data_IF_625430150602
#
_entry.id   IF_625430150602
#
_cell.length_a   1.000
_cell.length_b   1.000
_cell.length_c   1.000
_cell.angle_alpha   90.00
_cell.angle_beta   90.00
_cell.angle_gamma   90.00
#
_symmetry.space_group_name_H-M   'P 1'
#
loop_
_entity.id
_entity.type
_entity.pdbx_description
1 polymer ?
#
# COMPACT_ATOMS: atom_id res chain seq x y z
N UNK A 1 -50.68 -69.39 -6.69
CA UNK A 1 -51.46 -68.05 -7.00
C UNK A 1 -52.16 -67.60 -5.69
N UNK A 2 -52.12 -66.29 -4.96
CA UNK A 2 -51.67 -65.33 -5.85
C UNK A 2 -50.72 -64.55 -4.90
N UNK A 3 -49.85 -64.32 -5.39
CA UNK A 3 -48.73 -63.23 -4.66
C UNK A 3 -48.91 -61.87 -5.10
N UNK A 4 -49.85 -61.92 -6.27
CA UNK A 4 -50.01 -60.18 -6.93
C UNK A 4 -50.79 -59.51 -6.28
N UNK A 5 -51.53 -60.03 -5.36
CA UNK A 5 -53.20 -59.83 -4.65
C UNK A 5 -52.58 -58.33 -3.89
N UNK A 6 -51.72 -58.81 -2.70
CA UNK A 6 -50.76 -57.98 -1.72
C UNK A 6 -50.49 -56.46 -2.07
N UNK A 7 -49.65 -56.41 -2.90
CA UNK A 7 -49.20 -55.70 -4.00
C UNK A 7 -50.31 -54.34 -4.48
N UNK A 8 -51.22 -55.44 -5.11
CA UNK A 8 -52.23 -54.35 -5.63
C UNK A 8 -52.51 -53.37 -4.52
N UNK A 9 -53.12 -54.25 -3.44
CA UNK A 9 -53.96 -53.61 -2.22
C UNK A 9 -53.03 -53.09 -1.52
N UNK A 10 -52.08 -53.21 -1.23
CA UNK A 10 -50.91 -51.74 -0.83
C UNK A 10 -50.96 -50.71 -1.71
N UNK A 11 -51.03 -50.62 -3.10
CA UNK A 11 -50.87 -49.81 -3.63
C UNK A 11 -52.07 -48.83 -3.96
N UNK A 12 -53.23 -49.26 -3.42
CA UNK A 12 -54.80 -49.02 -3.74
C UNK A 12 -54.34 -47.60 -2.37
N UNK A 13 -54.13 -48.02 -1.06
CA UNK A 13 -54.11 -47.76 0.14
C UNK A 13 -53.03 -46.42 -0.28
N UNK A 14 -52.15 -46.83 -0.80
CA UNK A 14 -51.46 -45.49 -1.04
C UNK A 14 -51.77 -44.69 -1.81
N UNK A 15 -52.87 -44.73 -2.57
CA UNK A 15 -53.37 -43.69 -3.65
C UNK A 15 -54.37 -43.04 -2.83
N UNK A 16 -55.48 -44.17 -2.04
CA UNK A 16 -56.25 -42.86 -1.19
C UNK A 16 -55.64 -42.48 0.19
N UNK A 17 -54.52 -42.66 0.36
CA UNK A 17 -53.90 -41.56 1.76
C UNK A 17 -53.03 -40.42 1.06
N UNK A 18 -52.68 -40.62 -0.69
CA UNK A 18 -52.61 -39.12 -0.73
C UNK A 18 -53.68 -38.15 -0.30
N UNK A 19 -52.68 -37.05 0.13
CA UNK A 19 -53.91 -35.87 0.62
C UNK A 19 -54.55 -35.81 -0.71
N UNK A 20 -56.16 -35.03 -0.76
CA UNK A 20 -56.52 -34.64 -1.95
C UNK A 20 -55.69 -33.11 -1.73
N UNK A 21 -54.92 -33.03 -2.60
CA UNK A 21 -54.49 -31.59 -3.38
C UNK A 21 -55.88 -30.59 -3.63
N UNK A 22 -56.60 -30.64 -2.64
CA UNK A 22 -57.25 -28.73 -3.00
C UNK A 22 -57.07 -28.08 -3.41
N UNK A 23 -57.53 -27.48 -4.60
CA UNK A 23 -56.85 -26.27 -5.57
C UNK A 23 -57.20 -25.09 -4.21
N UNK A 24 -56.50 -24.78 -3.35
CA UNK A 24 -56.47 -23.38 -2.66
C UNK A 24 -56.24 -22.36 -3.55
N UNK A 25 -56.97 -21.62 -4.39
CA UNK A 25 -56.44 -20.53 -4.83
C UNK A 25 -55.60 -19.55 -3.43
N UNK A 26 -54.49 -20.26 -3.59
CA UNK A 26 -53.35 -18.93 -3.21
C UNK A 26 -53.43 -17.99 -4.33
N UNK A 27 -54.19 -16.83 -3.58
CA UNK A 27 -54.14 -15.34 -4.01
C UNK A 27 -52.81 -15.08 -4.18
N UNK A 28 -51.63 -14.70 -5.29
CA UNK A 28 -50.34 -14.47 -5.45
C UNK A 28 -50.70 -12.92 -4.82
N UNK A 29 -49.84 -13.46 -3.61
CA UNK A 29 -48.83 -12.28 -2.97
C UNK A 29 -48.08 -12.31 -4.29
N UNK A 30 -47.77 -11.27 -4.76
CA UNK A 30 -46.51 -11.40 -5.80
C UNK A 30 -45.59 -10.85 -4.75
N UNK A 31 -45.15 -11.75 -4.06
CA UNK A 31 -43.61 -11.82 -3.23
C UNK A 31 -43.03 -11.35 -4.37
N UNK A 32 -42.45 -9.69 -4.70
CA UNK A 32 -41.24 -9.58 -5.41
C UNK A 32 -40.24 -9.95 -4.35
N UNK A 33 -39.35 -11.14 -5.54
CA UNK A 33 -38.57 -11.43 -5.28
C UNK A 33 -37.74 -10.26 -5.72
N UNK A 34 -37.13 -9.33 -4.58
CA UNK A 34 -36.71 -8.09 -4.76
C UNK A 34 -35.14 -9.31 -5.24
N UNK A 35 -35.07 -8.80 -6.40
CA UNK A 35 -33.28 -9.12 -6.81
C UNK A 35 -32.93 -8.15 -6.18
N UNK A 36 -31.79 -8.66 -4.75
CA UNK A 36 -30.89 -8.33 -4.23
C UNK A 36 -29.95 -7.75 -5.29
N UNK A 37 -29.91 -6.92 -5.58
CA UNK A 37 -28.85 -5.98 -6.82
C UNK A 37 -27.42 -6.59 -6.34
N UNK A 38 -26.70 -7.01 -7.10
CA UNK A 38 -25.17 -6.79 -6.38
C UNK A 38 -25.00 -5.79 -6.76
N UNK A 39 -24.91 -5.14 -5.19
CA UNK A 39 -24.57 -3.66 -5.01
C UNK A 39 -22.71 -3.90 -5.61
N UNK A 40 -21.92 -3.37 -6.12
CA UNK A 40 -20.94 -3.25 -6.79
C UNK A 40 -19.80 -2.27 -5.65
N UNK A 41 -19.73 -2.70 -4.43
CA UNK A 41 -18.89 -1.62 -3.20
C UNK A 41 -17.24 -1.69 -3.65
N UNK A 42 -16.87 -0.18 -3.54
CA UNK A 42 -15.25 0.12 -3.86
C UNK A 42 -14.12 -0.36 -2.71
N UNK A 43 -15.27 0.35 -2.25
CA UNK A 43 -14.44 0.53 -0.11
C UNK A 43 -15.16 0.83 0.90
N UNK A 44 -14.16 0.24 1.86
CA UNK A 44 -14.34 0.16 3.04
C UNK A 44 -13.83 1.21 4.20
N UNK A 45 -14.46 2.23 4.85
CA UNK A 45 -14.05 2.78 5.63
C UNK A 45 -14.53 2.31 7.25
N UNK A 46 -13.16 2.60 8.17
CA UNK A 46 -13.68 1.89 9.43
C UNK A 46 -13.61 2.72 10.46
N UNK A 47 -14.57 3.01 11.06
CA UNK A 47 -14.76 4.17 12.87
C UNK A 47 -15.06 2.96 13.80
N UNK A 48 -14.38 4.07 14.46
CA UNK A 48 -14.67 3.05 16.19
C UNK A 48 -15.82 2.60 16.23
N UNK A 49 -17.04 3.18 15.91
CA UNK A 49 -18.30 2.61 16.47
C UNK A 49 -18.83 1.92 14.97
N UNK A 50 -18.20 1.37 14.15
CA UNK A 50 -18.72 1.28 12.15
C UNK A 50 -18.01 0.90 11.48
N UNK A 51 -18.62 0.71 9.78
CA UNK A 51 -17.60 0.94 8.81
C UNK A 51 -18.92 1.56 8.13
N UNK A 52 -18.12 2.37 7.41
CA UNK A 52 -19.34 2.65 5.91
C UNK A 52 -19.10 2.31 4.39
N UNK A 53 -19.80 1.70 3.51
CA UNK A 53 -19.06 1.02 2.73
C UNK A 53 -20.00 2.44 1.37
N UNK A 54 -18.56 2.24 0.34
CA UNK A 54 -18.58 3.01 -1.05
C UNK A 54 -18.36 2.61 -1.97
N UNK A 55 -19.28 3.34 -3.19
CA UNK A 55 -19.26 2.85 -4.75
C UNK A 55 -17.44 3.59 -4.99
N UNK A 56 -17.55 2.86 -6.16
CA UNK A 56 -16.26 3.57 -7.21
C UNK A 56 -16.37 5.02 -7.18
N UNK A 57 -16.94 5.85 -6.85
CA UNK A 57 -16.76 7.26 -6.67
C UNK A 57 -17.78 7.82 -5.50
N UNK A 58 -16.97 6.67 -4.23
CA UNK A 58 -17.13 7.59 -3.50
C UNK A 58 -17.98 8.23 -2.38
N UNK A 59 -19.50 7.79 -3.38
CA UNK A 59 -20.88 7.93 -2.61
C UNK A 59 -21.09 7.04 -1.23
N UNK A 60 -21.60 7.46 -0.14
CA UNK A 60 -21.96 6.68 0.71
C UNK A 60 -22.86 5.96 0.33
N UNK A 61 -22.98 4.58 0.24
CA UNK A 61 -24.25 3.99 0.14
C UNK A 61 -24.73 3.32 1.12
N UNK A 62 -24.00 2.93 2.14
CA UNK A 62 -24.27 2.19 3.55
C UNK A 62 -23.60 2.36 4.46
N UNK A 63 -23.67 2.73 5.86
CA UNK A 63 -23.29 3.00 7.26
C UNK A 63 -23.69 1.84 8.21
N UNK A 64 -22.87 1.09 9.42
CA UNK A 64 -22.78 0.23 9.93
C UNK A 64 -22.41 0.97 11.19
N UNK A 65 -23.30 0.68 12.35
CA UNK A 65 -22.95 1.24 13.23
C UNK A 65 -23.18 0.16 14.63
N UNK A 66 -22.20 0.15 15.59
CA UNK A 66 -22.01 -1.05 16.28
C UNK A 66 -21.93 -0.02 18.05
N UNK A 67 -22.63 -0.38 18.93
CA UNK A 67 -22.49 0.17 20.25
C UNK A 67 -21.31 0.39 20.85
N UNK A 68 -20.52 -0.75 20.46
CA UNK A 68 -18.72 -0.76 20.90
C UNK A 68 -17.52 -0.40 20.25
N UNK A 69 -16.74 -0.48 20.65
CA UNK A 69 -15.51 0.08 19.48
C UNK A 69 -15.48 -1.37 19.02
N UNK A 70 -15.08 -1.41 17.22
CA UNK A 70 -14.41 -2.05 16.58
C UNK A 70 -12.90 -2.37 17.07
N UNK A 71 -12.21 -3.35 17.55
CA UNK A 71 -10.80 -3.32 17.64
C UNK A 71 -10.43 -4.54 16.60
N UNK A 72 -10.88 -5.10 15.65
CA UNK A 72 -10.31 -6.02 14.33
C UNK A 72 -11.17 -5.78 12.98
N UNK A 73 -10.83 -5.58 12.08
CA UNK A 73 -11.16 -5.65 10.88
C UNK A 73 -10.55 -6.37 10.05
N UNK A 74 -11.38 -7.36 9.38
CA UNK A 74 -10.44 -8.28 8.38
C UNK A 74 -11.48 -8.27 7.11
N UNK A 75 -11.04 -8.55 6.07
CA UNK A 75 -11.66 -9.41 5.09
C UNK A 75 -11.17 -10.47 4.42
N UNK A 76 -12.06 -10.94 4.04
CA UNK A 76 -11.37 -12.25 3.24
C UNK A 76 -12.16 -13.00 2.01
N UNK A 77 -12.21 -13.74 1.14
CA UNK A 77 -13.09 -14.13 -0.11
C UNK A 77 -14.26 -14.52 0.46
N UNK A 78 -14.75 -13.07 0.31
CA UNK A 78 -16.06 -12.24 -0.23
C UNK A 78 -17.21 -12.25 1.31
N UNK A 79 -15.92 -12.60 2.33
CA UNK A 79 -16.53 -12.10 3.52
C UNK A 79 -15.58 -10.37 4.13
N UNK A 80 -16.57 -10.11 5.44
CA UNK A 80 -15.63 -9.15 5.95
C UNK A 80 -16.44 -9.45 7.58
N UNK A 81 -15.28 -9.42 8.39
CA UNK A 81 -15.12 -10.33 9.99
C UNK A 81 -14.97 -8.90 10.70
N UNK A 82 -15.88 -8.32 11.43
CA UNK A 82 -15.75 -7.11 12.00
C UNK A 82 -15.67 -7.83 13.38
N UNK A 83 -14.75 -7.13 14.30
CA UNK A 83 -14.82 -7.93 16.05
C UNK A 83 -14.60 -6.49 17.53
N UNK A 84 -15.53 -6.39 17.78
CA UNK A 84 -15.60 -5.15 18.74
C UNK A 84 -15.57 -5.57 20.30
N UNK A 85 -15.37 -3.98 21.31
CA UNK A 85 -14.54 -4.54 22.26
C UNK A 85 -15.58 -4.98 23.37
N UNK A 86 -16.71 -5.58 22.89
CA UNK A 86 -17.79 -6.26 23.95
C UNK A 86 -17.61 -7.72 22.99
N UNK A 87 -16.48 -8.00 23.02
CA UNK A 87 -16.18 -9.40 22.62
C UNK A 87 -17.41 -10.15 21.68
N UNK A 88 -17.49 -9.46 20.32
CA UNK A 88 -18.44 -9.81 19.99
C UNK A 88 -17.69 -10.03 18.01
N UNK A 89 -18.16 -10.78 17.26
CA UNK A 89 -17.78 -10.83 16.26
C UNK A 89 -18.64 -10.67 15.26
N UNK A 90 -18.85 -10.15 14.35
CA UNK A 90 -20.29 -10.25 13.23
C UNK A 90 -19.03 -9.99 11.88
N UNK A 91 -19.84 -11.09 10.66
CA UNK A 91 -19.56 -11.61 9.58
C UNK A 91 -20.42 -11.34 9.22
N UNK A 92 -19.69 -10.15 8.01
CA UNK A 92 -20.89 -10.04 6.90
C UNK A 92 -20.74 -10.51 5.61
N UNK A 93 -21.45 -10.65 4.30
CA UNK A 93 -21.35 -10.92 3.42
C UNK A 93 -20.90 -9.89 2.41
N UNK A 94 -19.84 -9.50 1.74
CA UNK A 94 -19.29 -9.10 1.13
C UNK A 94 -19.84 -8.51 0.29
N UNK A 95 -20.90 -9.03 -0.54
CA UNK A 95 -21.64 -8.56 -1.65
C UNK A 95 -22.86 -8.24 -1.22
N UNK A 96 -23.64 -8.42 -0.16
CA UNK A 96 -24.72 -8.17 0.03
C UNK A 96 -24.79 -7.38 1.60
N UNK A 97 -23.66 -7.30 2.06
CA UNK A 97 -23.66 -6.91 3.49
C UNK A 97 -24.71 -6.61 4.27
N UNK A 98 -24.85 -8.08 4.31
CA UNK A 98 -25.78 -8.82 5.72
C UNK A 98 -25.31 -9.46 6.44
N UNK A 99 -25.52 -9.00 7.48
CA UNK A 99 -25.02 -9.98 8.97
C UNK A 99 -24.92 -11.89 8.53
N UNK A 100 -24.19 -12.01 8.25
CA UNK A 100 -24.38 -13.53 7.91
C UNK A 100 -24.36 -14.41 8.78
N UNK A 101 -23.63 -14.25 9.84
CA UNK A 101 -23.27 -14.45 11.37
C UNK A 101 -22.99 -14.07 12.45
N UNK A 102 -23.00 -14.15 14.10
CA UNK A 102 -22.75 -13.48 14.95
C UNK A 102 -21.76 -14.36 15.97
N UNK A 103 -20.49 -14.23 16.85
CA UNK A 103 -20.33 -14.95 17.57
C UNK A 103 -20.10 -13.68 18.46
N UNK A 104 -20.55 -14.24 20.15
CA UNK A 104 -19.93 -13.91 21.49
C UNK A 104 -19.05 -14.25 21.93
N UNK A 105 -18.20 -14.15 22.56
CA UNK A 105 -17.15 -14.45 23.14
C UNK A 105 -17.88 -14.83 25.31
N UNK A 106 -17.53 -16.11 25.87
CA UNK A 106 -18.10 -15.90 26.98
C UNK A 106 -17.06 -15.21 27.93
N UNK A 107 -15.80 -14.93 27.27
CA UNK A 107 -14.64 -14.15 27.90
C UNK A 107 -13.94 -13.67 26.96
N UNK A 108 -13.58 -12.07 26.91
CA UNK A 108 -12.63 -10.88 26.04
C UNK A 108 -11.15 -12.24 25.65
N UNK A 109 -11.41 -12.42 24.01
CA UNK A 109 -9.86 -13.03 24.01
C UNK A 109 -8.58 -12.27 24.16
N UNK A 110 -7.55 -12.75 24.47
CA UNK A 110 -6.14 -12.08 24.81
C UNK A 110 -5.57 -11.12 23.89
N UNK A 111 -5.92 -11.52 22.69
CA UNK A 111 -5.56 -10.61 21.60
C UNK A 111 -6.49 -10.24 20.54
N UNK A 112 -7.08 -9.42 20.79
CA UNK A 112 -8.33 -8.61 20.17
C UNK A 112 -7.81 -8.53 18.09
N UNK A 113 -7.65 -10.21 17.90
CA UNK A 113 -7.41 -9.66 16.27
C UNK A 113 -7.45 -11.23 15.80
N UNK A 114 -8.72 -10.76 14.62
CA UNK A 114 -9.51 -12.34 14.50
C UNK A 114 -8.94 -12.42 12.65
N UNK A 115 -8.45 -13.88 12.59
CA UNK A 115 -7.61 -13.92 11.25
C UNK A 115 -8.65 -15.13 10.70
N UNK A 116 -8.75 -14.35 9.77
CA UNK A 116 -10.16 -15.08 8.83
C UNK A 116 -9.72 -16.35 8.12
N UNK A 117 -10.62 -17.48 8.22
CA UNK A 117 -10.31 -18.57 6.88
C UNK A 117 -11.33 -18.75 6.13
N UNK A 118 -11.38 -20.00 5.25
CA UNK A 118 -12.25 -20.54 4.13
C UNK A 118 -13.71 -20.61 4.77
N UNK A 119 -14.16 -21.03 6.02
CA UNK A 119 -15.12 -21.56 6.25
C UNK A 119 -15.33 -21.23 7.73
N UNK A 120 -14.29 -20.32 8.44
CA UNK A 120 -14.61 -19.76 9.93
C UNK A 120 -13.60 -18.63 10.06
N UNK A 121 -13.21 -18.43 11.11
CA UNK A 121 -12.15 -18.02 11.82
C UNK A 121 -10.89 -18.17 12.74
N UNK A 122 -9.84 -17.53 12.89
CA UNK A 122 -9.38 -18.09 14.21
C UNK A 122 -9.03 -16.88 15.23
N UNK A 123 -8.90 -17.31 16.77
CA UNK A 123 -8.93 -16.31 17.60
C UNK A 123 -8.25 -16.76 18.71
N UNK A 124 -7.11 -15.69 19.45
CA UNK A 124 -6.46 -16.67 20.44
C UNK A 124 -7.13 -15.91 21.68
N UNK A 125 -7.37 -16.63 22.84
CA UNK A 125 -7.69 -16.70 24.35
C UNK A 125 -6.54 -17.33 24.77
N UNK A 126 -5.78 -16.39 25.60
CA UNK A 126 -4.37 -16.68 26.87
C UNK A 126 -3.79 -17.51 26.19
N UNK A 127 -3.70 -18.84 26.52
CA UNK A 127 -2.51 -19.50 25.72
C UNK A 127 -3.21 -20.84 24.60
N UNK A 128 -4.25 -20.45 24.14
CA UNK A 128 -4.65 -20.68 22.99
C UNK A 128 -4.83 -20.21 21.48
N UNK A 129 -4.63 -21.19 20.55
CA UNK A 129 -5.19 -20.57 19.58
C UNK A 129 -6.63 -21.87 18.97
N UNK A 130 -7.73 -21.09 19.22
CA UNK A 130 -8.64 -21.53 18.49
C UNK A 130 -9.47 -20.75 17.15
N UNK A 131 -9.75 -22.02 16.56
CA UNK A 131 -10.15 -22.08 15.21
C UNK A 131 -12.67 -21.96 15.69
N UNK A 132 -12.81 -21.17 14.71
CA UNK A 132 -14.91 -21.32 15.15
C UNK A 132 -14.97 -21.32 14.07
N UNK A 133 -15.76 -21.81 13.11
CA UNK A 133 -17.06 -21.75 12.47
C UNK A 133 -18.23 -21.89 13.00
N UNK A 134 -18.68 -21.96 12.05
CA UNK A 134 -20.72 -21.62 12.32
C UNK A 134 -21.14 -23.41 12.86
N UNK A 135 -20.58 -24.33 13.18
CA UNK A 135 -20.93 -25.16 13.97
C UNK A 135 -20.39 -25.88 15.30
N UNK A 136 -18.82 -25.77 14.73
CA UNK A 136 -17.91 -26.00 16.11
C UNK A 136 -17.15 -24.87 16.40
N UNK A 137 -16.60 -25.14 17.95
CA UNK A 137 -15.28 -24.47 18.00
C UNK A 137 -13.75 -25.76 18.66
N UNK A 138 -12.75 -25.48 18.37
CA UNK A 138 -11.72 -26.14 18.27
C UNK A 138 -10.65 -25.90 18.30
N UNK A 139 -9.77 -25.98 19.62
CA UNK A 139 -8.50 -25.82 20.41
C UNK A 139 -7.64 -26.28 19.16
N UNK A 140 -6.74 -25.94 18.46
CA UNK A 140 -5.73 -25.62 17.49
C UNK A 140 -4.48 -25.99 18.15
N UNK A 141 -4.17 -25.45 18.92
CA UNK A 141 -3.01 -25.35 19.92
C UNK A 141 -3.51 -24.38 21.31
N UNK A 142 -2.81 -25.38 22.34
CA UNK A 142 -2.48 -25.13 23.82
C UNK A 142 -1.00 -25.02 24.06
N UNK A 143 -0.44 -24.16 24.95
CA UNK A 143 0.69 -24.05 25.38
C UNK A 143 0.62 -23.60 26.99
N UNK A 144 1.66 -23.44 27.53
CA UNK A 144 1.97 -23.35 28.82
C UNK A 144 2.07 -21.68 28.99
N UNK A 145 2.19 -20.79 28.28
CA UNK A 145 2.37 -19.56 28.59
C UNK A 145 1.10 -18.62 27.12
N UNK A 146 0.89 -17.54 27.67
CA UNK A 146 0.06 -16.60 26.83
C UNK A 146 0.56 -16.73 25.66
N UNK A 147 -0.43 -16.04 24.37
CA UNK A 147 0.55 -15.63 23.43
C UNK A 147 0.08 -14.31 23.25
N UNK A 148 1.30 -13.27 22.76
CA UNK A 148 0.74 -12.06 22.71
C UNK A 148 1.16 -11.44 20.85
N UNK A 149 1.27 -12.29 20.44
CA UNK A 149 1.25 -11.72 19.17
C UNK A 149 0.79 -12.72 18.10
N UNK A 150 0.10 -12.06 16.85
CA UNK A 150 -0.58 -13.52 15.60
C UNK A 150 0.22 -12.31 14.43
N UNK A 151 0.70 -12.80 13.84
CA UNK A 151 1.00 -12.78 12.34
C UNK A 151 0.19 -13.62 11.05
N UNK A 152 -0.07 -12.69 9.72
CA UNK A 152 -0.86 -14.45 8.75
C UNK A 152 0.08 -13.82 7.58
N UNK A 153 0.76 -14.77 7.51
CA UNK A 153 1.69 -14.60 5.57
C UNK A 153 -0.16 -14.23 4.36
N UNK A 154 0.47 -12.91 4.12
CA UNK A 154 -0.41 -12.52 3.33
C UNK A 154 -0.43 -13.77 1.96
N UNK A 155 0.87 -14.54 1.42
CA UNK A 155 1.08 -15.28 0.19
C UNK A 155 0.43 -16.46 0.58
N UNK A 156 0.94 -17.58 1.77
CA UNK A 156 0.66 -18.73 2.24
C UNK A 156 0.10 -18.90 2.98
N UNK A 157 -0.64 -20.13 3.39
CA UNK A 157 -1.45 -20.77 4.19
C UNK A 157 -1.05 -21.07 5.56
N UNK A 158 -0.10 -19.83 5.92
CA UNK A 158 0.71 -19.71 7.65
C UNK A 158 0.19 -19.12 8.56
N UNK A 159 0.28 -19.26 9.66
CA UNK A 159 0.05 -18.43 10.63
C UNK A 159 1.20 -17.98 11.53
N UNK A 160 1.94 -16.84 12.11
CA UNK A 160 2.89 -17.44 13.07
C UNK A 160 2.49 -16.55 14.24
N UNK A 161 2.77 -17.28 15.25
CA UNK A 161 2.19 -16.91 17.14
C UNK A 161 3.39 -16.71 17.87
N UNK A 162 3.39 -15.87 18.40
CA UNK A 162 4.70 -15.54 19.38
C UNK A 162 4.03 -15.42 20.87
N UNK A 163 4.64 -16.42 21.47
CA UNK A 163 3.89 -15.97 23.16
C UNK A 163 4.92 -15.29 24.07
N UNK A 164 4.60 -15.24 25.80
CA UNK A 164 5.55 -14.45 26.24
C UNK A 164 7.06 -14.70 26.73
N UNK A 165 7.33 -15.61 26.50
CA UNK A 165 8.80 -16.26 26.36
C UNK A 165 9.57 -15.87 25.11
N UNK A 166 8.90 -15.83 23.74
CA UNK A 166 9.64 -15.51 22.46
C UNK A 166 9.80 -16.76 21.99
N UNK A 167 8.67 -17.48 22.00
CA UNK A 167 9.10 -18.66 21.17
C UNK A 167 7.78 -18.21 19.71
N UNK A 168 8.19 -18.52 18.86
CA UNK A 168 7.67 -18.14 17.37
C UNK A 168 7.27 -19.85 17.15
N UNK A 169 5.86 -20.29 16.70
CA UNK A 169 4.80 -21.20 16.42
C UNK A 169 4.47 -20.53 14.84
N UNK A 170 4.69 -21.80 13.74
CA UNK A 170 4.71 -21.46 12.80
C UNK A 170 3.27 -23.02 12.76
N UNK A 171 2.40 -22.27 11.85
CA UNK A 171 1.05 -23.00 12.16
C UNK A 171 0.15 -22.90 10.61
N UNK A 172 0.32 -24.41 10.25
CA UNK A 172 -0.43 -24.49 8.85
C UNK A 172 -2.27 -24.09 9.24
N UNK A 173 -2.79 -23.40 9.20
CA UNK A 173 -4.02 -22.96 9.57
C UNK A 173 -4.79 -23.31 8.44
N UNK A 174 -5.11 -24.24 7.38
CA UNK A 174 -5.78 -24.73 6.34
C UNK A 174 -5.92 -26.27 7.19
N UNK A 175 -4.50 -26.66 7.37
CA UNK A 175 -4.71 -27.87 8.01
C UNK A 175 -4.87 -27.77 9.50
N UNK A 176 -4.61 -26.61 10.09
CA UNK A 176 -5.09 -26.72 11.26
C UNK A 176 -3.80 -27.43 12.31
N UNK A 177 -2.25 -27.56 12.10
CA UNK A 177 -1.53 -28.17 12.46
C UNK A 177 -0.62 -27.17 12.68
N UNK A 178 0.37 -27.27 14.14
CA UNK A 178 1.36 -26.62 14.38
C UNK A 178 2.61 -27.43 13.81
N UNK A 179 3.39 -26.92 12.73
CA UNK A 179 4.42 -27.18 11.77
C UNK A 179 5.67 -27.28 12.67
N UNK A 180 5.90 -26.17 13.02
CA UNK A 180 7.56 -25.87 14.12
C UNK A 180 6.84 -24.89 15.01
N UNK A 181 7.68 -25.45 16.04
CA UNK A 181 8.57 -23.99 17.08
C UNK A 181 9.47 -24.19 17.00
N UNK A 182 10.24 -22.53 17.23
CA UNK A 182 11.48 -21.88 17.71
C UNK A 182 11.59 -20.60 18.39
N UNK A 183 12.58 -20.89 19.11
CA UNK A 183 12.94 -19.77 20.24
C UNK A 183 13.70 -18.56 19.36
N UNK A 184 13.16 -17.36 19.93
CA UNK A 184 13.78 -16.46 18.74
C UNK A 184 13.58 -15.03 19.89
N UNK A 185 12.82 -15.05 21.21
CA UNK A 185 13.20 -13.99 21.89
C UNK A 185 12.13 -13.19 21.64
N UNK A 186 12.64 -12.00 21.98
CA UNK A 186 11.21 -10.76 22.31
C UNK A 186 11.21 -10.45 20.83
N UNK A 187 9.76 -10.74 20.34
CA UNK A 187 9.63 -10.11 18.86
C UNK A 187 9.63 -8.44 18.93
N UNK A 188 10.31 -7.70 18.30
CA UNK A 188 9.73 -6.64 18.09
C UNK A 188 8.79 -6.27 16.87
N UNK A 189 9.21 -6.67 15.60
CA UNK A 189 8.84 -6.76 14.46
C UNK A 189 8.90 -8.34 13.43
N UNK A 190 7.61 -7.92 12.46
CA UNK A 190 7.50 -9.23 11.83
C UNK A 190 7.60 -8.94 10.13
N UNK A 191 8.30 -9.30 9.09
CA UNK A 191 8.07 -8.62 7.73
C UNK A 191 7.77 -10.49 6.81
N UNK A 192 6.92 -10.36 5.50
CA UNK A 192 7.19 -11.40 4.88
C UNK A 192 7.91 -10.98 3.63
N UNK A 193 8.78 -11.23 2.92
CA UNK A 193 9.76 -11.22 1.84
C UNK A 193 9.52 -12.15 0.58
N UNK A 194 9.74 -12.11 -0.42
CA UNK A 194 9.88 -12.99 -1.60
C UNK A 194 8.13 -13.83 -1.78
N UNK A 195 6.90 -13.18 -1.76
CA UNK A 195 5.77 -13.60 -1.84
C UNK A 195 5.63 -14.54 -0.65
N UNK A 196 6.12 -13.94 0.54
CA UNK A 196 5.52 -14.64 1.87
C UNK A 196 6.86 -15.87 2.21
N UNK A 197 7.67 -16.31 1.09
CA UNK A 197 8.53 -17.58 1.63
C UNK A 197 9.70 -17.02 2.05
N UNK A 198 9.82 -16.03 2.55
CA UNK A 198 10.75 -15.46 3.84
C UNK A 198 10.06 -14.79 4.54
N UNK A 199 11.16 -15.41 5.91
CA UNK A 199 10.07 -14.62 7.62
C UNK A 199 11.26 -13.76 7.89
N UNK A 200 11.06 -12.56 7.80
CA UNK A 200 12.23 -11.78 8.78
C UNK A 200 11.57 -11.82 10.02
N UNK A 201 12.36 -12.15 10.96
CA UNK A 201 11.89 -11.82 12.68
C UNK A 201 13.05 -10.94 13.55
N UNK A 202 12.49 -9.59 13.53
CA UNK A 202 13.33 -9.06 14.04
C UNK A 202 13.15 -8.87 15.52
N UNK A 203 14.43 -8.74 16.40
CA UNK A 203 14.14 -8.72 17.82
C UNK A 203 15.38 -7.76 18.31
N UNK A 204 15.65 -7.38 19.65
CA UNK A 204 16.46 -6.72 19.89
C UNK A 204 17.61 -7.28 20.44
N UNK A 205 18.24 -8.46 19.73
CA UNK A 205 19.64 -8.71 19.74
C UNK A 205 19.72 -9.59 17.85
N UNK A 206 18.65 -9.72 17.41
CA UNK A 206 19.44 -10.47 15.91
C UNK A 206 17.94 -9.96 15.22
N UNK A 207 18.48 -10.27 14.07
CA UNK A 207 17.00 -10.24 13.12
C UNK A 207 17.56 -11.61 12.29
N UNK A 208 16.49 -12.56 12.73
CA UNK A 208 16.31 -13.90 11.70
C UNK A 208 15.31 -13.76 10.43
N UNK A 209 16.49 -14.14 9.69
CA UNK A 209 15.82 -14.80 8.18
C UNK A 209 15.85 -16.15 8.20
N UNK A 210 13.92 -16.37 8.42
CA UNK A 210 13.46 -18.03 8.22
C UNK A 210 13.57 -18.22 7.52
N UNK A 211 12.87 -19.53 6.99
CA UNK A 211 12.04 -20.20 6.12
C UNK A 211 10.87 -20.33 6.53
N UNK A 212 9.87 -19.87 5.43
CA UNK A 212 8.40 -19.82 6.02
C UNK A 212 7.64 -20.92 6.72
N UNK A 213 8.12 -22.23 5.87
CA UNK A 213 7.27 -23.51 6.27
C UNK A 213 8.32 -23.93 7.44
N UNK A 214 9.43 -23.75 7.47
CA UNK A 214 10.67 -25.06 7.98
C UNK A 214 10.86 -24.11 9.44
N UNK A 215 10.30 -22.81 9.76
CA UNK A 215 11.52 -21.88 10.61
C UNK A 215 12.71 -22.61 10.28
N UNK A 216 13.50 -22.75 9.37
CA UNK A 216 15.11 -22.63 9.46
C UNK A 216 15.60 -21.88 9.27
N UNK A 217 16.39 -21.51 10.27
CA UNK A 217 17.28 -20.05 10.14
C UNK A 217 18.61 -20.09 8.13
N UNK A 218 18.43 -19.45 8.18
CA UNK A 218 18.80 -18.96 6.73
C UNK A 218 19.87 -18.12 6.63
N UNK A 219 19.40 -17.53 7.47
CA UNK A 219 20.52 -16.08 7.90
C UNK A 219 20.04 -15.51 9.28
N UNK A 220 21.31 -15.34 9.70
CA UNK A 220 21.14 -14.20 11.31
C UNK A 220 22.15 -13.25 11.24
N UNK A 221 20.95 -11.95 10.99
CA UNK A 221 22.29 -10.64 11.31
C UNK A 221 21.77 -9.86 12.61
N UNK A 222 23.29 -9.95 12.91
CA UNK A 222 23.53 -9.57 14.40
C UNK A 222 23.92 -7.69 14.87
N UNK A 223 22.88 -7.25 14.27
CA UNK A 223 22.75 -5.88 14.41
C UNK A 223 21.30 -5.59 15.34
N UNK A 224 21.59 -4.56 15.69
CA UNK A 224 20.33 -4.11 16.33
C UNK A 224 19.26 -3.36 15.69
N UNK A 225 17.97 -4.03 15.46
CA UNK A 225 16.87 -3.40 14.61
C UNK A 225 15.24 -3.62 15.40
N UNK A 226 14.76 -2.31 14.98
CA UNK A 226 13.00 -2.30 15.58
C UNK A 226 12.60 -2.88 15.06
N UNK A 227 12.21 -2.17 13.34
CA UNK A 227 11.42 -2.35 12.12
C UNK A 227 11.77 -2.87 11.22
N UNK A 228 10.80 -3.96 10.67
CA UNK A 228 11.53 -4.62 9.21
C UNK A 228 10.29 -3.87 8.06
N UNK A 229 10.56 -3.70 7.03
CA UNK A 229 9.92 -3.29 5.59
C UNK A 229 10.22 -4.14 4.74
N UNK A 230 9.25 -4.92 4.46
CA UNK A 230 9.48 -5.82 3.36
C UNK A 230 8.72 -5.73 2.09
N UNK A 231 9.53 -5.82 0.78
CA UNK A 231 8.69 -5.62 -0.68
C UNK A 231 8.51 -7.07 -0.62
N UNK A 232 6.92 -7.43 -1.97
CA UNK A 232 6.07 -8.54 -1.92
C UNK A 232 7.14 -9.11 -3.02
N UNK A 233 7.53 -8.34 -4.47
CA UNK A 233 7.80 -8.78 -5.38
C UNK A 233 9.37 -8.43 -5.60
N UNK A 234 10.45 -7.49 -4.74
CA UNK A 234 11.46 -7.14 -5.29
C UNK A 234 12.42 -8.32 -3.76
N UNK A 235 13.42 -8.90 -4.43
CA UNK A 235 13.94 -9.09 -3.09
C UNK A 235 14.80 -8.80 -2.44
N UNK A 236 14.19 -7.37 -1.59
CA UNK A 236 15.04 -6.82 -0.71
C UNK A 236 13.66 -6.35 0.52
N UNK A 237 14.39 -6.14 1.18
CA UNK A 237 13.96 -5.39 2.63
C UNK A 237 14.55 -4.20 3.53
N UNK A 238 13.96 -3.40 4.05
CA UNK A 238 14.62 -2.57 5.25
C UNK A 238 14.68 -2.49 6.23
N UNK A 239 15.87 -3.18 7.07
CA UNK A 239 15.52 -2.77 8.63
C UNK A 239 16.22 -1.44 9.15
N UNK A 240 15.03 -0.95 9.99
CA UNK A 240 15.23 0.24 10.32
C UNK A 240 16.09 -0.29 12.19
N UNK A 241 17.13 0.80 13.10
CA UNK A 241 17.41 1.24 14.14
C UNK A 241 16.83 2.37 14.47
N UNK A 242 15.79 2.35 15.51
CA UNK A 242 15.85 3.50 16.29
C UNK A 242 16.49 3.89 17.10
N UNK A 243 17.80 3.34 17.77
CA UNK A 243 19.08 3.39 18.34
C UNK A 243 19.71 4.25 17.59
N UNK A 244 20.03 3.69 16.20
CA UNK A 244 21.48 4.39 15.44
C UNK A 244 20.63 5.67 14.79
N UNK A 245 19.26 5.77 14.45
CA UNK A 245 18.33 6.35 13.89
C UNK A 245 18.51 6.04 12.17
N UNK A 246 19.01 4.83 11.63
CA UNK A 246 19.31 4.81 10.42
C UNK A 246 18.50 3.06 9.70
N UNK A 247 18.59 3.50 8.70
CA UNK A 247 17.62 2.66 7.71
C UNK A 247 18.80 1.74 6.80
N UNK A 248 19.03 0.41 6.77
CA UNK A 248 19.73 -0.38 6.01
C UNK A 248 18.93 -1.15 5.08
N UNK A 249 18.88 -0.90 3.52
CA UNK A 249 18.32 -1.37 2.45
C UNK A 249 19.43 -3.13 2.55
N UNK A 250 18.74 -4.06 2.44
CA UNK A 250 19.29 -5.65 2.20
C UNK A 250 19.16 -5.94 1.13
N UNK A 251 19.97 -6.47 0.62
CA UNK A 251 19.36 -7.80 -0.66
C UNK A 251 18.98 -8.87 -0.02
N UNK A 252 17.77 -9.18 -0.51
CA UNK A 252 17.10 -10.37 0.30
C UNK A 252 17.06 -11.67 -0.18
N UNK A 253 18.26 -11.66 -1.19
CA UNK A 253 18.80 -13.29 -1.59
C UNK A 253 20.43 -13.55 -0.64
N UNK A 254 21.49 -12.37 -1.05
CA UNK A 254 22.82 -12.15 -0.42
C UNK A 254 22.54 -12.36 1.23
N UNK A 255 21.90 -11.49 1.65
CA UNK A 255 21.05 -10.69 3.05
C UNK A 255 22.55 -10.47 3.34
N UNK A 256 22.82 -9.48 2.15
CA UNK A 256 23.92 -8.24 2.25
C UNK A 256 23.19 -6.82 2.82
N UNK A 257 23.89 -5.81 3.17
CA UNK A 257 23.91 -4.09 2.92
C UNK A 257 23.98 -4.06 1.49
N UNK A 258 22.71 -3.34 0.86
CA UNK A 258 23.57 -2.47 -0.04
C UNK A 258 23.81 -1.39 0.06
N UNK A 259 22.39 -0.65 0.79
CA UNK A 259 22.42 0.81 0.98
C UNK A 259 21.76 1.57 2.29
N UNK A 260 22.31 2.47 2.85
CA UNK A 260 22.21 2.48 4.11
C UNK A 260 21.91 4.30 4.13
N UNK A 261 21.15 5.07 4.92
CA UNK A 261 20.51 6.34 5.07
C UNK A 261 19.80 6.55 6.19
N UNK A 262 20.56 7.90 6.82
CA UNK A 262 20.18 8.52 8.24
C UNK A 262 19.09 9.01 8.49
N UNK A 263 17.90 8.83 9.23
CA UNK A 263 16.71 9.20 9.81
C UNK A 263 17.25 10.07 10.77
N UNK A 264 17.15 11.45 10.05
CA UNK A 264 18.17 12.87 11.02
C UNK A 264 16.79 12.86 12.48
N UNK A 265 15.57 12.58 12.26
CA UNK A 265 14.61 13.00 13.44
C UNK A 265 14.16 11.41 13.60
N UNK A 266 14.56 11.20 15.22
CA UNK A 266 13.95 10.33 16.26
C UNK A 266 12.18 10.05 15.81
N UNK A 267 11.82 11.24 15.56
CA UNK A 267 10.10 11.40 15.98
C UNK A 267 9.61 11.18 14.19
N UNK A 268 10.10 10.41 13.98
CA UNK A 268 9.49 9.83 11.70
C UNK A 268 8.50 8.86 12.14
N UNK A 269 7.76 8.92 10.97
CA UNK A 269 6.81 8.37 10.49
C UNK A 269 7.65 7.76 9.01
N UNK A 270 7.73 6.18 9.33
CA UNK A 270 8.29 5.50 8.17
C UNK A 270 7.33 4.43 7.45
N UNK A 271 6.85 4.84 6.36
CA UNK A 271 5.81 3.79 5.72
C UNK A 271 6.52 3.01 3.99
N UNK A 272 6.28 1.57 3.85
CA UNK A 272 6.86 1.35 2.43
C UNK A 272 5.84 0.79 1.49
N UNK A 273 5.60 1.08 0.71
CA UNK A 273 4.43 0.81 -0.43
C UNK A 273 5.33 0.31 -1.60
N UNK A 274 4.28 -0.68 -3.22
CA UNK A 274 4.73 -1.15 -4.22
C UNK A 274 6.25 -1.35 -4.20
N UNK A 275 6.48 -2.60 -3.62
CA UNK A 275 7.82 -3.22 -3.44
C UNK A 275 9.22 -2.01 -4.22
N UNK A 276 9.29 -1.35 -3.52
CA UNK A 276 10.33 -0.44 -3.86
C UNK A 276 10.33 0.93 -3.14
N UNK A 277 9.27 1.69 -2.88
CA UNK A 277 9.07 2.88 -2.13
C UNK A 277 8.84 3.00 -0.96
N UNK A 278 9.91 3.97 -0.08
CA UNK A 278 9.97 4.53 1.39
C UNK A 278 9.34 5.73 1.42
N UNK A 279 8.45 6.01 2.33
CA UNK A 279 8.23 7.52 2.69
C UNK A 279 8.44 7.50 4.28
N UNK A 280 9.70 8.46 4.64
CA UNK A 280 9.55 9.09 5.64
C UNK A 280 9.36 10.64 6.38
N UNK A 281 8.44 10.69 6.96
CA UNK A 281 7.79 11.69 7.32
C UNK A 281 8.81 11.90 8.71
N UNK A 282 9.60 13.00 8.72
CA UNK A 282 9.93 13.94 9.75
C UNK A 282 9.13 14.93 10.56
N UNK A 283 8.26 14.46 11.77
CA UNK A 283 7.11 14.97 12.43
C UNK A 283 8.13 16.35 12.89
N UNK A 284 8.80 16.48 13.58
CA UNK A 284 9.43 18.04 14.03
C UNK A 284 9.76 18.72 12.72
N UNK A 285 10.14 18.74 11.61
CA UNK A 285 10.22 19.35 10.43
C UNK A 285 9.11 19.28 9.17
N UNK A 286 7.89 18.50 9.75
CA UNK A 286 7.34 18.46 8.91
C UNK A 286 7.72 18.31 7.07
N UNK A 287 8.41 17.22 6.88
CA UNK A 287 9.18 17.44 5.81
C UNK A 287 9.00 15.47 5.60
N UNK A 288 8.92 15.68 4.49
CA UNK A 288 8.88 13.92 3.43
C UNK A 288 9.74 13.66 2.82
N UNK A 289 10.67 12.93 3.09
CA UNK A 289 12.03 11.86 2.22
C UNK A 289 11.28 10.89 1.40
N UNK A 290 11.44 10.55 0.25
CA UNK A 290 10.84 10.01 -0.70
C UNK A 290 12.11 8.87 -1.12
N UNK A 291 12.24 7.78 -1.08
CA UNK A 291 13.18 6.92 -1.24
C UNK A 291 12.54 5.80 -2.26
N UNK A 292 13.24 5.67 -3.52
CA UNK A 292 12.84 4.73 -4.47
C UNK A 292 13.99 3.62 -4.57
N UNK A 293 13.35 2.53 -4.37
CA UNK A 293 14.98 1.44 -4.19
C UNK A 293 16.27 1.98 -3.40
N UNK A 294 15.66 2.59 -1.86
CA UNK A 294 17.16 2.58 -1.53
C UNK A 294 17.66 4.16 -1.74
N UNK A 295 17.20 5.11 -2.85
CA UNK A 295 18.02 5.88 -3.58
C UNK A 295 16.46 7.41 -3.18
N UNK A 296 16.92 8.36 -2.62
CA UNK A 296 16.17 9.19 -2.41
C UNK A 296 15.98 10.34 -3.77
N UNK A 297 14.93 9.89 -4.39
CA UNK A 297 14.29 10.02 -5.37
C UNK A 297 14.07 12.06 -5.40
N UNK A 298 13.20 12.31 -3.95
CA UNK A 298 12.06 13.19 -3.78
C UNK A 298 12.66 13.76 -2.37
N UNK A 299 12.18 15.14 -2.13
CA UNK A 299 12.01 16.12 -1.16
C UNK A 299 10.74 16.72 -0.83
N UNK A 300 9.54 16.79 -0.65
CA UNK A 300 8.85 17.85 -0.21
C UNK A 300 8.45 18.08 1.22
N UNK A 301 8.55 19.30 1.18
CA UNK A 301 8.24 19.83 2.59
C UNK A 301 6.85 20.43 2.65
N UNK A 302 6.19 20.37 4.01
CA UNK A 302 4.81 21.29 4.03
C UNK A 302 4.63 22.64 4.90
N UNK A 303 4.80 23.61 4.71
CA UNK A 303 4.54 25.33 5.32
C UNK A 303 3.41 24.91 5.73
N UNK A 304 2.72 23.66 6.22
CA UNK A 304 1.40 23.60 7.35
C UNK A 304 2.09 23.63 9.05
N UNK A 305 1.66 24.72 9.90
CA UNK A 305 2.22 24.92 10.94
C UNK A 305 1.69 23.79 12.15
N UNK A 306 0.50 23.34 11.76
CA UNK A 306 0.16 22.12 12.26
C UNK A 306 0.82 20.15 12.12
N UNK A 307 0.86 20.05 12.73
CA UNK A 307 0.98 18.12 12.87
C UNK A 307 0.90 17.26 11.82
N UNK A 308 0.78 17.37 10.86
CA UNK A 308 0.50 16.37 9.58
C UNK A 308 1.11 14.75 9.62
N UNK A 309 -0.31 14.05 9.82
CA UNK A 309 -0.25 12.68 10.15
C UNK A 309 0.02 11.80 8.54
N UNK A 310 0.75 10.85 8.59
CA UNK A 310 0.53 9.73 7.45
C UNK A 310 -0.32 8.49 7.11
N UNK A 311 -1.54 9.23 7.45
CA UNK A 311 -2.75 7.83 7.40
C UNK A 311 -2.78 6.79 6.22
N UNK A 312 -2.33 7.23 4.12
CA UNK A 312 -2.21 5.78 3.57
C UNK A 312 -1.80 6.14 2.55
N UNK A 313 -1.00 5.43 1.70
CA UNK A 313 -0.78 5.35 0.18
C UNK A 313 -1.10 4.20 -0.62
N UNK A 314 -2.14 4.91 -1.51
CA UNK A 314 -3.16 3.73 -2.17
C UNK A 314 -2.10 4.28 -3.82
N UNK A 315 -2.12 3.28 -4.25
CA UNK A 315 -1.35 3.62 -5.99
C UNK A 315 0.21 4.35 -5.67
N UNK A 316 -0.27 5.64 -6.77
CA UNK A 316 0.16 6.43 -6.78
C UNK A 316 0.48 7.60 -5.88
N UNK A 317 -0.75 8.08 -5.48
CA UNK A 317 -1.17 9.03 -4.04
C UNK A 317 -1.25 8.69 -2.73
N UNK A 318 -0.17 9.82 -2.22
CA UNK A 318 0.02 9.48 -0.29
C UNK A 318 -0.70 10.62 0.02
N UNK A 319 -2.05 10.04 0.36
CA UNK A 319 -2.64 10.69 1.45
C UNK A 319 -1.80 11.34 3.23
N UNK A 320 -1.78 12.70 3.07
CA UNK A 320 -1.98 12.96 4.35
C UNK A 320 -2.95 13.90 5.27
N UNK A 321 -2.75 14.36 6.19
CA UNK A 321 -4.22 14.54 6.87
C UNK A 321 -3.27 15.29 8.08
N UNK A 322 -3.98 16.80 8.24
CA UNK A 322 -4.05 17.21 9.68
C UNK A 322 -5.70 17.50 10.10
N UNK A 323 -5.30 18.59 11.02
CA UNK A 323 -7.11 18.53 11.87
C UNK A 323 -8.24 19.35 10.65
N UNK A 324 -8.13 20.08 9.67
CA UNK A 324 -8.32 20.86 9.28
C UNK A 324 -8.27 20.37 7.42
N UNK A 325 -7.24 19.87 6.84
CA UNK A 325 -7.08 19.30 5.76
C UNK A 325 -6.68 17.57 5.06
N UNK A 326 -6.92 18.09 4.29
CA UNK A 326 -6.83 16.43 3.61
C UNK A 326 -5.72 16.93 2.23
N UNK A 327 -4.24 16.36 2.38
CA UNK A 327 -3.64 16.72 0.98
C UNK A 327 -3.71 15.33 0.46
N UNK A 328 -3.81 15.03 -0.84
CA UNK A 328 -3.38 13.68 -1.89
C UNK A 328 -2.09 14.49 -2.71
N UNK A 329 -0.84 14.06 -2.24
CA UNK A 329 -0.02 14.13 -3.02
C UNK A 329 0.27 12.85 -3.91
N UNK A 330 0.47 12.91 -5.45
CA UNK A 330 1.16 12.44 -6.11
C UNK A 330 2.33 12.31 -6.27
N UNK A 331 2.73 10.89 -5.97
CA UNK A 331 4.35 10.52 -5.80
C UNK A 331 5.20 10.54 -7.01
N UNK A 332 4.99 10.44 -8.13
CA UNK A 332 5.59 9.86 -9.21
C UNK A 332 5.33 11.39 -10.15
N UNK A 333 4.27 12.46 -9.87
CA UNK A 333 4.04 13.88 -10.80
C UNK A 333 4.19 14.43 -10.14
N UNK A 334 5.02 14.63 -9.05
CA UNK A 334 4.93 15.52 -7.68
C UNK A 334 4.05 16.57 -7.76
N UNK A 335 2.54 16.15 -7.52
CA UNK A 335 1.40 17.27 -7.84
C UNK A 335 0.40 16.85 -6.44
N UNK A 336 0.29 17.42 -5.42
CA UNK A 336 -0.61 17.53 -5.08
C UNK A 336 -2.32 18.09 -4.82
N UNK A 337 -3.30 17.36 -4.36
CA UNK A 337 -4.27 18.13 -4.01
C UNK A 337 -4.65 18.60 -2.40
N UNK A 338 -5.12 19.45 -2.32
CA UNK A 338 -5.69 19.69 -0.78
C UNK A 338 -6.78 19.92 -1.08
N UNK A 339 -7.64 19.56 0.08
CA UNK A 339 -8.95 19.47 0.49
C UNK A 339 -9.58 19.95 1.83
N UNK A 340 -10.52 20.60 1.68
CA UNK A 340 -10.69 21.09 3.46
C UNK A 340 -11.66 20.07 4.30
N UNK A 341 -11.41 19.84 5.78
CA UNK A 341 -11.71 18.88 6.44
C UNK A 341 -13.36 19.05 6.33
N UNK A 342 -14.53 18.57 5.81
CA UNK A 342 -15.60 18.86 6.30
C UNK A 342 -16.11 18.28 7.43
N UNK A 343 -15.73 17.27 7.84
CA UNK A 343 -16.47 16.42 8.62
C UNK A 343 -15.30 15.49 8.85
N UNK A 344 -15.00 14.70 10.53
CA UNK A 344 -14.13 13.63 10.73
C UNK A 344 -15.33 12.53 11.60
N UNK A 345 -15.37 11.50 10.39
CA UNK A 345 -16.01 10.33 11.08
C UNK A 345 -15.01 9.16 10.67
N UNK A 346 -14.23 9.46 12.49
CA UNK A 346 -13.14 8.73 12.52
C UNK A 346 -12.87 7.56 11.24
N UNK A 347 -11.03 7.97 11.10
CA UNK A 347 -10.51 7.42 9.82
C UNK A 347 -10.91 7.35 8.87
N UNK A 348 -12.23 8.06 8.46
CA UNK A 348 -13.02 9.18 7.55
C UNK A 348 -12.80 10.61 7.76
N UNK A 349 -11.95 10.94 6.97
CA UNK A 349 -12.15 12.35 6.62
C UNK A 349 -12.98 12.96 5.37
N UNK A 350 -14.05 13.52 5.61
CA UNK A 350 -14.98 13.90 4.72
C UNK A 350 -14.94 15.32 4.03
N UNK A 351 -14.75 15.62 3.12
CA UNK A 351 -13.77 16.71 2.29
C UNK A 351 -14.59 17.59 1.80
N UNK A 352 -14.67 19.01 1.49
CA UNK A 352 -15.37 19.88 1.00
C UNK A 352 -14.51 19.98 -0.52
N UNK A 353 -15.18 20.39 -1.96
CA UNK A 353 -14.21 20.29 -3.13
C UNK A 353 -13.81 21.42 -3.41
N UNK A 354 -14.47 22.55 -2.06
CA UNK A 354 -14.53 23.85 -2.28
C UNK A 354 -12.82 24.67 -1.69
N UNK A 355 -11.75 24.42 -2.04
CA UNK A 355 -11.05 25.37 -2.04
C UNK A 355 -10.02 25.36 -3.74
N UNK A 356 -10.50 26.51 -3.77
CA UNK A 356 -9.82 26.74 -4.98
C UNK A 356 -7.97 27.33 -4.02
N UNK A 357 -7.50 26.16 -4.70
CA UNK A 357 -6.07 26.47 -4.33
C UNK A 357 -5.60 27.93 -5.00
N UNK A 358 -5.26 28.78 -4.74
CA UNK A 358 -4.00 29.17 -5.18
C UNK A 358 -2.72 28.88 -5.51
N UNK A 359 -2.88 28.44 -6.70
CA UNK A 359 -1.37 27.28 -7.20
C UNK A 359 -0.95 28.54 -6.77
N UNK A 360 0.07 28.58 -6.19
CA UNK A 360 1.35 29.07 -6.16
C UNK A 360 2.43 28.57 -7.83
N UNK A 361 1.81 28.84 -8.68
CA UNK A 361 2.41 28.62 -9.92
C UNK A 361 3.97 28.15 -9.60
N UNK A 362 3.82 26.53 -10.06
CA UNK A 362 4.95 25.81 -10.56
C UNK A 362 5.51 26.37 -11.48
N UNK A 363 7.36 27.28 -11.41
CA UNK A 363 7.74 27.51 -12.84
C UNK A 363 7.85 26.06 -13.08
N UNK A 364 7.15 26.71 -14.83
CA UNK A 364 7.21 25.53 -15.73
C UNK A 364 8.37 25.43 -16.02
N UNK A 365 8.84 23.77 -16.09
CA UNK A 365 10.01 23.45 -16.86
C UNK A 365 9.62 23.60 -17.99
N UNK A 366 9.74 24.44 -19.06
CA UNK A 366 9.95 24.43 -20.21
C UNK A 366 11.12 23.75 -21.25
N UNK A 367 10.58 22.89 -21.89
CA UNK A 367 11.30 22.01 -23.32
C UNK A 367 11.19 23.19 -24.08
N UNK A 368 12.62 23.51 -24.57
CA UNK A 368 13.23 23.94 -25.69
C UNK A 368 13.83 23.10 -26.44
N UNK A 369 13.58 23.62 -28.21
CA UNK A 369 15.05 22.80 -28.72
C UNK A 369 15.78 24.02 -29.33
N UNK A 370 17.72 23.70 -29.10
CA UNK A 370 18.17 25.02 -29.10
C UNK A 370 19.33 24.58 -30.50
N UNK A 371 19.71 25.67 -31.11
CA UNK A 371 20.72 25.01 -32.65
C UNK A 371 21.94 25.32 -32.03
N UNK A 372 22.86 24.28 -31.85
CA UNK A 372 24.02 24.32 -31.55
C UNK A 372 25.08 24.75 -32.70
N UNK A 373 25.93 26.08 -32.55
CA UNK A 373 26.23 26.31 -33.94
C UNK A 373 28.01 26.08 -33.69
N UNK A 374 28.57 26.17 -32.77
CA UNK A 374 30.16 25.80 -32.53
C UNK A 374 30.66 25.19 -31.11
N UNK A 375 31.24 24.72 -31.54
CA UNK A 375 32.52 23.95 -30.25
C UNK A 375 33.73 24.68 -30.02
N UNK A 376 34.14 25.15 -28.90
CA UNK A 376 35.51 25.54 -28.89
C UNK A 376 36.57 24.99 -27.64
N UNK A 377 37.44 24.87 -27.63
CA UNK A 377 37.85 24.36 -26.33
C UNK A 377 38.58 25.17 -25.40
N UNK A 378 37.94 26.76 -25.89
CA UNK A 378 38.56 27.58 -24.64
C UNK A 378 37.64 28.88 -24.25
N UNK A 379 36.98 28.97 -23.31
CA UNK A 379 36.20 29.49 -22.29
C UNK A 379 36.06 31.38 -23.03
N UNK A 380 37.02 32.11 -23.27
CA UNK A 380 37.54 33.32 -23.69
C UNK A 380 37.16 33.13 -25.05
N UNK A 381 37.86 32.72 -26.08
CA UNK A 381 36.93 32.35 -27.09
C UNK A 381 35.50 32.16 -27.51
N UNK A 382 34.79 31.10 -27.00
CA UNK A 382 33.62 31.26 -26.55
C UNK A 382 32.37 32.07 -26.06
N UNK A 383 33.44 33.35 -25.17
CA UNK A 383 32.46 34.19 -25.10
C UNK A 383 32.73 35.38 -25.97
N UNK A 384 33.84 35.41 -26.25
CA UNK A 384 34.19 36.50 -27.63
C UNK A 384 33.10 36.26 -29.12
N UNK A 385 33.05 34.40 -28.92
CA UNK A 385 32.45 34.52 -30.38
C UNK A 385 30.82 34.23 -30.73
N UNK A 386 30.43 34.22 -29.11
CA UNK A 386 29.26 34.43 -28.12
C UNK A 386 28.66 35.82 -28.90
N UNK A 387 29.34 36.82 -28.76
CA UNK A 387 29.71 38.40 -28.96
C UNK A 387 29.00 38.85 -29.82
N UNK A 388 30.48 38.07 -30.62
CA UNK A 388 30.21 38.10 -32.13
C UNK A 388 29.05 38.54 -33.15
N UNK A 389 28.52 37.01 -32.83
CA UNK A 389 27.25 36.58 -32.92
C UNK A 389 26.14 37.03 -32.72
N UNK A 390 25.61 37.75 -31.61
CA UNK A 390 24.92 38.08 -30.97
C UNK A 390 24.50 39.72 -31.55
N UNK A 391 26.11 40.23 -32.32
CA UNK A 391 26.23 41.83 -32.96
C UNK A 391 26.20 41.23 -34.66
N UNK A 392 26.25 39.85 -34.83
CA UNK A 392 25.08 39.95 -36.38
C UNK A 392 23.75 39.24 -36.63
N UNK A 393 23.25 38.83 -35.25
CA UNK A 393 21.86 38.43 -35.16
C UNK A 393 21.21 38.70 -33.80
N UNK A 394 20.96 40.31 -34.04
CA UNK A 394 20.54 40.78 -32.78
C UNK A 394 19.28 40.64 -32.30
N UNK A 395 18.41 39.84 -32.86
CA UNK A 395 16.69 39.43 -32.60
C UNK A 395 16.66 37.69 -31.82
N UNK A 396 18.29 36.83 -32.39
CA UNK A 396 18.36 35.53 -31.63
C UNK A 396 18.97 35.48 -30.44
N UNK A 397 18.68 34.82 -29.82
CA UNK A 397 18.90 34.31 -28.51
C UNK A 397 20.48 33.65 -28.32
N UNK A 398 21.45 33.89 -28.03
CA UNK A 398 22.75 33.19 -28.04
C UNK A 398 23.72 32.93 -26.71
N UNK A 399 24.02 31.59 -27.15
CA UNK A 399 24.46 31.42 -25.21
C UNK A 399 25.57 30.47 -25.32
N UNK A 400 26.09 30.29 -24.18
CA UNK A 400 27.42 29.26 -24.34
C UNK A 400 27.13 28.27 -23.16
N UNK A 401 27.44 27.13 -23.42
CA UNK A 401 26.94 26.19 -22.69
C UNK A 401 28.33 25.40 -22.61
N UNK A 402 29.23 24.41 -20.85
CA UNK A 402 30.04 24.09 -20.97
C UNK A 402 29.81 22.31 -20.95
N UNK A 403 30.63 21.51 -21.35
CA UNK A 403 30.26 20.09 -21.35
C UNK A 403 32.16 19.66 -21.44
N UNK A 404 32.19 18.55 -20.71
CA UNK A 404 33.30 17.40 -20.48
C UNK A 404 33.05 16.71 -21.21
N UNK A 405 33.64 16.13 -22.18
CA UNK A 405 33.69 14.93 -22.86
C UNK A 405 35.63 14.64 -22.74
N UNK A 406 35.83 13.38 -22.45
CA UNK A 406 36.99 12.43 -22.33
C UNK A 406 38.26 13.84 -21.59
N UNK A 407 37.77 14.33 -20.18
CA UNK A 407 38.35 15.12 -19.33
C UNK A 407 38.79 16.13 -19.90
N UNK A 408 38.10 16.87 -20.99
CA UNK A 408 38.59 17.84 -21.87
C UNK A 408 37.05 18.55 -22.12
N UNK A 409 37.67 19.80 -20.90
CA UNK A 409 36.32 20.85 -21.35
C UNK A 409 35.71 21.56 -22.42
N UNK A 410 34.90 21.53 -23.05
CA UNK A 410 34.14 22.31 -24.08
C UNK A 410 33.49 22.98 -24.10
N UNK A 411 33.31 24.05 -24.29
CA UNK A 411 32.32 25.11 -24.15
C UNK A 411 31.63 25.16 -26.10
N UNK A 412 30.30 25.25 -25.87
CA UNK A 412 29.27 24.87 -27.37
C UNK A 412 28.25 26.42 -27.05
N UNK A 413 28.60 26.89 -28.36
CA UNK A 413 27.36 27.92 -28.61
C UNK A 413 26.28 27.73 -28.97
N UNK A 414 25.06 28.20 -28.89
CA UNK A 414 23.66 27.84 -28.90
C UNK A 414 23.13 28.79 -29.26
N UNK A 415 22.06 28.40 -30.56
CA UNK A 415 21.24 29.78 -30.91
C UNK A 415 19.91 29.69 -30.62
N UNK A 416 19.07 30.11 -29.99
CA UNK A 416 17.91 30.58 -29.65
C UNK A 416 17.21 28.96 -28.89
N UNK A 417 15.73 29.61 -28.56
CA UNK A 417 15.10 28.65 -27.65
C UNK A 417 13.79 28.25 -28.71
N UNK A 418 13.38 27.47 -29.13
CA UNK A 418 12.55 26.95 -30.15
C UNK A 418 11.66 26.02 -29.29
N UNK A 419 10.03 26.05 -29.21
CA UNK A 419 8.90 25.05 -28.27
C UNK A 419 8.75 24.01 -29.46
N UNK A 420 9.51 23.81 -30.58
CA UNK A 420 9.06 22.80 -31.32
C UNK A 420 10.09 22.18 -32.54
N UNK A 421 10.79 21.34 -33.00
CA UNK A 421 11.73 20.53 -33.35
C UNK A 421 11.82 21.29 -34.77
N UNK A 422 10.27 21.66 -35.67
CA UNK A 422 10.31 22.12 -37.20
C UNK A 422 10.75 23.38 -36.72
N UNK A 423 10.60 24.50 -35.99
CA UNK A 423 11.23 25.97 -36.35
C UNK A 423 12.29 25.89 -35.76
N UNK A 424 13.04 25.29 -35.33
CA UNK A 424 14.58 25.20 -34.74
C UNK A 424 15.22 24.21 -36.49
N UNK A 425 14.40 23.44 -37.10
CA UNK A 425 14.68 22.80 -38.17
C UNK A 425 14.86 24.24 -39.39
N UNK A 426 13.66 25.07 -39.27
CA UNK A 426 13.66 25.53 -39.99
C UNK A 426 14.46 26.97 -39.86
N UNK A 427 14.71 27.53 -38.88
CA UNK A 427 16.35 27.93 -38.42
C UNK A 427 17.38 27.53 -39.10
N UNK A 428 17.75 26.29 -38.97
CA UNK A 428 18.95 25.86 -39.15
C UNK A 428 19.27 25.90 -40.24
N UNK A 429 18.14 25.38 -41.24
CA UNK A 429 18.39 25.61 -43.01
C UNK A 429 18.65 27.42 -42.85
N UNK A 430 17.89 28.14 -42.27
CA UNK A 430 18.62 29.74 -42.80
C UNK A 430 19.41 30.19 -42.69
N UNK A 431 20.17 29.80 -41.60
CA UNK A 431 21.73 30.10 -40.64
C UNK A 431 22.66 28.87 -41.82
N UNK A 432 22.58 27.67 -41.98
CA UNK A 432 23.13 27.11 -43.35
C UNK A 432 23.09 28.35 -44.82
N UNK A 433 21.92 28.93 -45.47
CA UNK A 433 21.77 29.67 -46.36
C UNK A 433 22.75 31.07 -46.23
N UNK A 434 23.05 31.29 -44.99
CA UNK A 434 23.57 32.46 -44.40
C UNK A 434 25.50 32.58 -44.26
N UNK A 435 25.82 31.23 -44.69
CA UNK A 435 27.18 30.82 -44.63
C UNK A 435 27.70 30.58 -43.54
N UNK A 436 26.95 29.74 -42.39
CA UNK A 436 27.00 28.85 -41.41
C UNK A 436 27.15 27.40 -41.83
N UNK A 437 28.30 26.83 -40.86
CA UNK A 437 28.83 25.53 -41.36
C UNK A 437 27.25 24.53 -41.40
N UNK A 438 27.90 23.39 -42.40
CA UNK A 438 26.31 22.50 -42.19
C UNK A 438 26.54 21.52 -41.19
N UNK A 439 27.37 21.20 -40.39
CA UNK A 439 27.76 20.41 -39.39
C UNK A 439 26.70 21.24 -37.37
N UNK A 440 25.92 22.20 -38.18
CA UNK A 440 24.83 22.32 -36.94
C UNK A 440 24.15 21.72 -36.54
N UNK A 441 23.66 21.50 -35.12
CA UNK A 441 23.27 20.18 -34.55
C UNK A 441 21.73 20.84 -33.64
N UNK A 442 20.55 20.67 -33.87
CA UNK A 442 19.81 20.80 -33.27
C UNK A 442 19.31 20.22 -31.38
N UNK A 443 19.61 20.53 -30.56
CA UNK A 443 19.50 19.52 -29.62
C UNK A 443 18.22 20.31 -28.78
N UNK A 444 17.41 19.31 -27.58
CA UNK A 444 16.70 19.48 -26.64
C UNK A 444 16.96 19.70 -25.58
N UNK A 445 16.49 21.04 -24.97
CA UNK A 445 16.93 21.71 -23.51
C UNK A 445 16.20 22.05 -22.91
N UNK A 446 16.09 21.61 -21.67
CA UNK A 446 15.33 21.64 -20.44
C UNK A 446 15.50 23.29 -19.82
N UNK A 447 14.54 23.83 -19.65
CA UNK A 447 15.30 25.12 -19.07
C UNK A 447 13.87 25.24 -17.93
N UNK A 448 14.72 25.09 -16.34
CA UNK A 448 13.76 25.46 -15.15
C UNK A 448 13.96 27.07 -15.14
N UNK A 449 12.70 27.76 -15.75
CA UNK A 449 12.71 28.88 -14.79
C UNK A 449 12.68 29.44 -13.45
#
# INVERSE_FOLDING_TARGET
>A
MKKDSFFLVFLILFILFLPYCKKNYVQEKIEQKKEKSKENYSFFVISENGFDLYDKDFNLKRNFSFKTPILSFSDFKGRVYVMTSDSKISVFNKKLFDVEYRFSFKQPPTLMKVVPSERGFFYISKNKLIYKDKQKEETVISVDTNFVEIFKNPYQSFLYIVDEKGFLYSIDFIRKILKRRLFVGDVLDLGFEKYGTRLIVVSPKTTLILDFETLNIIEEIKDFFTNCYTFEKKPKFYLYSYSDGRIFLYDGIKYVPEEKFEVKDKSSDIKSFCDSILIIHSKTKNAFDLFINGKRTGKFNFKNQQEIEMKLIYGEDLVLTDDTLVMVYNIFKDSSRTYTVKERIKDIIVVDEDFKEKVDEKRQIKEFYTIQIYSLSNEISAKNEMERLKTKNPEDTIFVNDTTILDKKIYRIYLGFFENKNDASIKREELIKKGYGRDIIIKKKKIND
#
